data_IF_192830719630
#
_entry.id   IF_192830719630
#
_cell.length_a   1.000
_cell.length_b   1.000
_cell.length_c   1.000
_cell.angle_alpha   90.00
_cell.angle_beta   90.00
_cell.angle_gamma   90.00
#
_symmetry.space_group_name_H-M   'P 1'
#
loop_
_entity.id
_entity.type
_entity.pdbx_description
1 polymer ?
#
# COMPACT_ATOMS: atom_id res chain seq x y z
N UNK A 1 -1.08 -56.41 -28.10
CA UNK A 1 -0.10 -55.62 -28.14
C UNK A 1 -0.74 -54.19 -28.16
N UNK A 2 -2.39 -53.70 -29.25
CA UNK A 2 -2.83 -52.70 -29.34
C UNK A 2 -3.26 -52.00 -27.83
N UNK A 3 -3.42 -52.76 -26.59
CA UNK A 3 -3.65 -52.65 -25.26
C UNK A 3 -2.88 -51.98 -24.27
N UNK A 4 -1.62 -52.28 -24.53
CA UNK A 4 -0.41 -51.95 -23.95
C UNK A 4 -0.06 -50.75 -24.01
N UNK A 5 -0.24 -50.17 -25.68
CA UNK A 5 -0.13 -49.21 -26.25
C UNK A 5 -1.07 -48.48 -25.85
N UNK A 6 -2.78 -48.58 -25.94
CA UNK A 6 -3.78 -47.83 -24.95
C UNK A 6 -3.49 -47.32 -24.05
N UNK A 7 -3.07 -48.17 -22.88
CA UNK A 7 -3.16 -48.12 -21.61
C UNK A 7 -1.60 -47.02 -21.46
N UNK A 8 -0.65 -47.33 -21.96
CA UNK A 8 0.46 -46.04 -21.86
C UNK A 8 -0.23 -44.39 -22.36
N UNK A 9 -0.86 -44.09 -23.45
CA UNK A 9 -1.17 -43.34 -23.74
C UNK A 9 -2.60 -42.81 -22.77
N UNK A 10 -3.17 -43.60 -21.58
CA UNK A 10 -4.03 -42.93 -21.08
C UNK A 10 -3.22 -42.51 -19.85
N UNK A 11 -2.40 -43.17 -19.21
CA UNK A 11 -1.61 -42.75 -18.17
C UNK A 11 -0.76 -41.39 -18.52
N UNK A 12 0.05 -41.25 -19.61
CA UNK A 12 0.44 -39.78 -19.97
C UNK A 12 -0.32 -38.75 -20.49
N UNK A 13 -1.96 -39.38 -20.69
CA UNK A 13 -2.49 -38.03 -20.74
C UNK A 13 -3.51 -37.97 -19.00
N UNK A 14 -4.00 -38.55 -18.30
CA UNK A 14 -3.86 -38.93 -17.09
C UNK A 14 -2.82 -37.90 -16.55
N UNK A 15 -1.86 -38.08 -16.35
CA UNK A 15 -0.58 -37.68 -15.81
C UNK A 15 -0.68 -35.94 -16.01
N UNK A 16 -0.81 -35.78 -17.25
CA UNK A 16 -0.36 -34.51 -17.52
C UNK A 16 -1.65 -33.87 -17.23
N UNK A 17 -3.16 -34.09 -17.46
CA UNK A 17 -4.16 -33.67 -16.97
C UNK A 17 -4.06 -33.16 -15.19
N UNK A 18 -3.66 -34.16 -14.69
CA UNK A 18 -3.46 -33.90 -13.49
C UNK A 18 -2.49 -32.52 -12.70
N UNK A 19 -1.25 -32.70 -13.55
CA UNK A 19 -0.21 -31.36 -13.73
C UNK A 19 -0.90 -30.25 -13.83
N UNK A 20 -1.63 -30.15 -15.06
CA UNK A 20 -2.18 -29.14 -15.36
C UNK A 20 -3.38 -28.77 -14.44
N UNK A 21 -4.04 -29.19 -13.71
CA UNK A 21 -5.24 -28.94 -12.76
C UNK A 21 -4.59 -28.80 -11.62
N UNK A 22 -3.33 -29.03 -11.18
CA UNK A 22 -2.38 -28.69 -9.95
C UNK A 22 -2.27 -27.15 -9.88
N UNK A 23 -1.21 -26.90 -11.89
CA UNK A 23 -1.09 -26.02 -11.89
C UNK A 23 -1.84 -24.20 -11.89
N UNK A 24 -3.56 -24.90 -12.34
CA UNK A 24 -4.18 -23.98 -12.63
C UNK A 24 -4.65 -23.30 -10.82
N UNK A 25 -5.15 -25.00 -9.99
CA UNK A 25 -5.54 -24.18 -8.71
C UNK A 25 -4.35 -23.31 -7.95
N UNK A 26 -3.04 -23.40 -8.00
CA UNK A 26 -1.81 -22.73 -7.65
C UNK A 26 -2.03 -21.59 -8.53
N UNK A 27 -2.49 -21.38 -9.44
CA UNK A 27 -2.27 -19.87 -10.55
C UNK A 27 -3.66 -19.13 -9.66
N UNK A 28 -4.87 -19.77 -9.22
CA UNK A 28 -5.99 -18.99 -8.81
C UNK A 28 -5.89 -18.83 -7.27
N UNK A 29 -4.82 -19.09 -6.68
CA UNK A 29 -4.85 -18.81 -5.03
C UNK A 29 -3.73 -17.60 -5.37
N UNK A 30 -2.55 -17.57 -6.08
CA UNK A 30 -2.12 -16.59 -6.06
C UNK A 30 -2.58 -14.98 -6.67
N UNK A 31 -3.55 -15.39 -7.90
CA UNK A 31 -4.33 -14.22 -8.09
C UNK A 31 -5.53 -13.44 -7.37
N UNK A 32 -6.06 -14.36 -6.47
CA UNK A 32 -6.83 -14.60 -5.21
C UNK A 32 -6.27 -13.39 -4.11
N UNK A 33 -4.76 -13.79 -4.16
CA UNK A 33 -4.05 -13.20 -2.68
C UNK A 33 -3.20 -11.78 -3.34
N UNK A 34 -3.02 -11.45 -4.59
CA UNK A 34 -2.52 -10.53 -5.37
C UNK A 34 -4.16 -9.50 -5.31
N UNK A 35 -5.33 -10.05 -5.52
CA UNK A 35 -6.44 -9.16 -5.30
C UNK A 35 -6.51 -8.72 -3.82
N UNK A 36 -6.68 -9.72 -2.91
CA UNK A 36 -6.93 -8.95 -1.96
C UNK A 36 -6.34 -8.06 -1.26
N UNK A 37 -4.37 -8.26 -1.46
CA UNK A 37 -3.78 -7.26 -1.63
C UNK A 37 -3.55 -6.13 -2.34
N UNK A 38 -4.21 -5.80 -3.37
CA UNK A 38 -4.36 -4.60 -4.08
C UNK A 38 -5.78 -4.27 -3.59
N UNK A 39 -6.78 -4.89 -3.32
CA UNK A 39 -8.20 -4.33 -2.22
C UNK A 39 -7.50 -3.76 -1.36
N UNK A 40 -7.42 -4.37 0.14
CA UNK A 40 -6.61 -3.54 1.08
C UNK A 40 -5.53 -2.33 0.90
N UNK A 41 -4.69 -2.29 -0.11
CA UNK A 41 -4.01 -1.11 -0.65
C UNK A 41 -5.19 0.00 -0.91
N UNK A 42 -5.93 -0.76 -1.86
CA UNK A 42 -7.10 0.59 -1.80
C UNK A 42 -8.04 1.26 -0.58
N UNK A 43 -8.41 0.32 -0.46
CA UNK A 43 -8.81 0.73 1.14
C UNK A 43 -8.13 1.52 2.28
N UNK A 44 -6.73 1.20 2.10
CA UNK A 44 -5.91 1.98 3.03
C UNK A 44 -5.90 3.35 2.26
N UNK A 45 -5.45 4.03 0.96
CA UNK A 45 -5.63 5.22 0.58
C UNK A 45 -6.98 5.54 0.28
N UNK A 46 -8.12 5.00 0.38
CA UNK A 46 -9.47 5.37 1.02
C UNK A 46 -9.63 5.95 2.43
N UNK A 47 -8.78 5.09 3.02
CA UNK A 47 -8.86 5.82 4.56
C UNK A 47 -7.81 6.99 4.79
N UNK A 48 -7.18 6.88 3.93
CA UNK A 48 -6.09 7.96 4.06
C UNK A 48 -6.77 9.63 3.39
N UNK A 49 -7.44 9.34 2.12
CA UNK A 49 -7.56 10.35 2.01
C UNK A 49 -9.20 10.97 2.56
N UNK A 50 -10.36 10.12 3.33
CA UNK A 50 -11.27 10.49 4.16
C UNK A 50 -10.71 10.88 5.79
N UNK A 51 -9.37 10.43 5.94
CA UNK A 51 -8.63 11.16 6.93
C UNK A 51 -8.10 12.61 7.05
N UNK A 52 -7.95 12.44 5.83
CA UNK A 52 -7.17 14.07 5.06
C UNK A 52 -8.18 15.04 5.31
N UNK A 53 -9.88 14.51 4.34
CA UNK A 53 -10.75 15.50 4.54
C UNK A 53 -10.79 16.10 5.92
N UNK A 54 -11.43 14.66 6.61
CA UNK A 54 -11.56 14.84 7.97
C UNK A 54 -10.61 15.77 8.82
N UNK A 55 -9.31 15.95 8.77
CA UNK A 55 -8.26 16.74 9.04
C UNK A 55 -8.71 18.52 8.52
N UNK A 56 -8.82 18.63 7.57
CA UNK A 56 -8.97 19.86 6.47
C UNK A 56 -10.10 20.42 7.14
N UNK A 57 -11.26 19.61 7.53
CA UNK A 57 -12.52 19.92 7.96
C UNK A 57 -12.90 20.23 9.30
N UNK A 58 -11.92 19.62 10.30
CA UNK A 58 -11.59 19.62 11.41
C UNK A 58 -10.75 20.86 11.95
N UNK A 59 -9.64 21.73 11.18
CA UNK A 59 -8.87 22.73 11.23
C UNK A 59 -9.68 24.20 10.69
N UNK A 60 -10.62 24.45 9.96
CA UNK A 60 -11.20 25.00 9.48
C UNK A 60 -11.94 26.08 10.71
N UNK A 61 -10.89 27.56 10.60
CA UNK A 61 -11.40 27.99 11.66
C UNK A 61 -10.69 28.08 12.98
N UNK A 62 -9.73 27.04 13.07
CA UNK A 62 -9.47 27.23 14.49
C UNK A 62 -8.08 27.48 14.03
N UNK A 63 -7.50 28.33 15.34
CA UNK A 63 -6.52 28.71 15.48
C UNK A 63 -5.14 28.25 16.02
N UNK A 64 -5.39 26.71 17.24
CA UNK A 64 -4.64 26.32 17.73
C UNK A 64 -5.30 24.79 17.81
N UNK A 65 -3.84 23.77 17.58
CA UNK A 65 -4.21 22.30 17.42
C UNK A 65 -3.62 21.65 18.71
N UNK A 66 -5.04 20.95 18.81
CA UNK A 66 -4.79 20.09 20.03
C UNK A 66 -5.47 19.23 20.12
N UNK A 67 -5.28 17.98 21.56
CA UNK A 67 -5.82 16.20 21.28
C UNK A 67 -7.26 16.57 21.58
N UNK A 68 -7.86 17.60 22.08
CA UNK A 68 -9.35 17.44 22.35
C UNK A 68 -10.29 17.65 20.90
N UNK A 69 -9.51 17.67 19.81
CA UNK A 69 -10.23 17.73 18.38
C UNK A 69 -10.66 16.91 17.76
N UNK A 70 -11.75 16.74 16.74
CA UNK A 70 -12.25 15.62 16.00
C UNK A 70 -11.28 14.16 15.50
N UNK A 71 -10.35 15.00 14.77
CA UNK A 71 -9.19 14.32 14.16
C UNK A 71 -8.22 13.38 15.29
N UNK A 72 -8.03 13.77 16.36
CA UNK A 72 -7.27 13.29 17.26
C UNK A 72 -8.12 11.93 17.71
N UNK A 73 -9.13 11.78 17.63
CA UNK A 73 -10.06 10.34 18.08
C UNK A 73 -9.91 9.29 17.38
N UNK A 74 -9.74 8.10 17.80
CA UNK A 74 -9.50 6.76 17.46
C UNK A 74 -10.99 6.32 16.26
N UNK A 75 -10.95 6.41 14.83
CA UNK A 75 -12.33 6.22 13.92
C UNK A 75 -11.89 4.93 13.30
N UNK A 76 -12.95 3.98 13.18
CA UNK A 76 -13.31 3.06 12.97
C UNK A 76 -14.42 3.25 11.74
N UNK A 77 -14.38 2.57 10.57
CA UNK A 77 -15.53 2.50 9.87
C UNK A 77 -15.80 1.61 9.08
N UNK A 78 -16.59 0.94 8.81
CA UNK A 78 -17.30 -0.35 7.83
C UNK A 78 -17.31 -0.13 6.25
N UNK A 79 -16.50 -1.04 5.41
CA UNK A 79 -16.29 -0.20 4.51
C UNK A 79 -16.88 -1.78 3.90
N UNK A 80 -18.64 -1.55 3.18
CA UNK A 80 -19.41 -2.58 2.18
C UNK A 80 -19.56 -3.36 3.53
N UNK A 81 -20.02 -4.66 3.61
CA UNK A 81 -20.01 -6.22 4.36
C UNK A 81 -19.24 -6.47 4.75
N UNK A 82 -18.05 -6.74 4.15
CA UNK A 82 -17.11 -7.62 4.52
C UNK A 82 -15.63 -7.15 4.97
N UNK A 83 -15.66 -6.24 5.11
CA UNK A 83 -14.14 -5.07 5.36
C UNK A 83 -14.46 -3.96 6.44
N UNK A 84 -13.51 -3.69 7.72
CA UNK A 84 -13.55 -2.51 8.49
C UNK A 84 -12.24 -1.77 7.99
N UNK A 85 -12.17 -0.76 8.11
CA UNK A 85 -11.22 0.54 7.93
C UNK A 85 -11.11 0.89 9.88
N UNK A 86 -10.00 0.75 9.99
CA UNK A 86 -9.46 1.87 11.47
C UNK A 86 -8.36 2.64 11.32
N UNK A 87 -8.48 3.69 12.08
CA UNK A 87 -7.21 4.48 12.13
C UNK A 87 -6.84 5.01 13.03
N UNK A 88 -6.16 5.87 13.59
CA UNK A 88 -5.70 7.19 14.42
C UNK A 88 -4.05 7.97 13.41
N UNK A 89 -4.95 9.66 13.78
CA UNK A 89 -4.36 10.75 13.18
C UNK A 89 -3.44 11.21 14.50
N UNK A 90 -1.97 11.06 14.26
CA UNK A 90 -1.12 11.65 15.32
C UNK A 90 -0.20 12.91 14.72
N UNK A 91 -0.38 14.11 15.85
CA UNK A 91 0.40 15.26 15.58
C UNK A 91 2.11 15.34 15.66
N UNK A 92 3.08 14.87 14.42
CA UNK A 92 3.88 14.71 14.75
C UNK A 92 4.85 16.46 15.07
N UNK A 93 4.17 16.90 14.80
CA UNK A 93 4.73 18.94 15.43
C UNK A 93 4.77 18.62 17.12
N UNK A 94 3.96 17.78 17.69
CA UNK A 94 4.81 17.36 19.28
C UNK A 94 5.96 16.56 19.18
N UNK A 95 5.86 16.14 18.69
CA UNK A 95 7.83 15.19 18.94
C UNK A 95 8.82 16.00 18.15
N UNK A 96 9.98 15.75 18.94
CA UNK A 96 11.23 16.56 18.53
C UNK A 96 11.72 16.08 17.14
N UNK A 97 11.62 17.32 16.38
CA UNK A 97 12.23 16.98 15.12
C UNK A 97 13.84 16.79 14.82
N UNK A 98 14.17 15.66 14.70
CA UNK A 98 15.47 15.52 14.61
C UNK A 98 16.26 16.40 13.19
N UNK A 99 15.73 16.37 12.33
CA UNK A 99 15.91 17.19 11.41
C UNK A 99 16.45 18.52 11.66
N UNK A 100 16.49 19.22 13.08
CA UNK A 100 16.91 20.50 13.25
C UNK A 100 18.09 20.18 13.79
N UNK A 101 18.45 19.08 14.13
CA UNK A 101 19.51 18.43 14.57
C UNK A 101 20.89 18.60 13.27
N UNK A 102 20.53 18.30 12.00
CA UNK A 102 21.86 18.45 10.78
C UNK A 102 21.87 19.88 10.99
N UNK A 103 23.51 19.87 10.73
CA UNK A 103 24.10 20.98 10.16
C UNK A 103 23.22 21.67 8.60
N UNK A 104 23.69 22.60 8.86
CA UNK A 104 23.00 23.38 7.94
C UNK A 104 23.83 23.12 6.55
N UNK A 105 23.24 22.46 5.46
CA UNK A 105 24.10 21.94 4.10
C UNK A 105 24.78 23.31 3.89
N UNK A 106 26.23 22.87 4.17
CA UNK A 106 27.42 23.96 3.53
C UNK A 106 26.50 24.38 2.12
N UNK A 107 26.37 25.62 1.66
CA UNK A 107 26.42 25.75 0.44
C UNK A 107 27.66 25.77 0.02
N UNK A 108 28.05 24.82 -1.15
CA UNK A 108 29.05 24.96 -2.05
C UNK A 108 28.64 26.20 -2.78
N UNK A 109 28.85 26.95 -2.58
CA UNK A 109 29.00 28.22 -3.23
C UNK A 109 29.67 28.05 -4.79
N UNK A 110 28.49 27.17 -5.80
CA UNK A 110 29.31 26.84 -6.87
C UNK A 110 29.53 28.36 -7.74
N UNK A 111 30.79 28.60 -7.58
CA UNK A 111 31.62 29.41 -8.66
C UNK A 111 31.38 28.19 -9.82
N UNK A 112 30.61 28.02 -10.31
CA UNK A 112 30.51 27.93 -11.87
C UNK A 112 31.13 28.78 -12.63
N UNK A 113 32.20 28.15 -13.25
CA UNK A 113 33.16 28.67 -14.31
C UNK A 113 32.34 29.34 -14.98
N UNK A 114 33.00 30.26 -15.32
CA UNK A 114 32.54 31.22 -16.38
C UNK A 114 33.02 31.03 -17.61
N UNK A 115 32.26 30.38 -18.55
CA UNK A 115 32.35 30.12 -19.80
C UNK A 115 31.84 30.94 -20.55
N UNK A 116 32.96 32.14 -21.02
CA UNK A 116 32.67 33.04 -21.60
C UNK A 116 34.41 33.72 -21.81
N UNK A 117 35.11 33.62 -22.73
CA UNK A 117 36.52 34.34 -23.18
C UNK A 117 36.78 35.58 -22.35
N UNK A 118 37.67 35.30 -21.57
CA UNK A 118 38.64 36.19 -21.71
C UNK A 118 39.93 36.07 -20.47
#
# INVERSE_FOLDING_TARGET
MALLIALLIVVILASASTALAWQQTLAIRRTEDMLASNQAWALALGGEAVAAQGLATSLQGVGNVNLAQPWAQPRQGLVGSDAAIAGSIIDLQGLFNLNDLAPAPATARSCVFASSIC
#
